data_IF_655939846198
#
_entry.id   IF_655939846198
#
_cell.length_a   1.000
_cell.length_b   1.000
_cell.length_c   1.000
_cell.angle_alpha   90.00
_cell.angle_beta   90.00
_cell.angle_gamma   90.00
#
_symmetry.space_group_name_H-M   'P 1'
#
loop_
_entity.id
_entity.type
_entity.pdbx_description
1 polymer ?
#
# COMPACT_ATOMS: atom_id res chain seq x y z
N UNK A 1 -40.79 -1.11 63.81
CA UNK A 1 -39.88 -0.18 64.92
C UNK A 1 -40.62 -0.91 66.38
N UNK A 2 -40.15 -1.30 67.01
CA UNK A 2 -40.55 -1.37 68.56
C UNK A 2 -40.56 -0.49 69.52
N UNK A 3 -41.43 0.26 70.08
CA UNK A 3 -40.86 0.98 70.61
C UNK A 3 -40.72 0.56 72.57
N UNK A 4 -41.00 -0.52 72.52
CA UNK A 4 -40.69 -0.99 73.88
C UNK A 4 -39.42 -2.05 73.96
N UNK A 5 -39.10 -2.66 72.62
CA UNK A 5 -37.57 -3.20 72.32
C UNK A 5 -36.58 -2.09 72.38
N UNK A 6 -36.83 -0.65 71.57
CA UNK A 6 -36.05 0.41 71.96
C UNK A 6 -35.78 0.98 72.63
N UNK A 7 -36.88 1.29 73.73
CA UNK A 7 -36.89 1.18 75.04
C UNK A 7 -36.29 0.93 75.90
N UNK A 8 -36.25 -0.70 75.84
CA UNK A 8 -35.23 -1.81 76.46
C UNK A 8 -34.19 -1.29 76.40
N UNK A 9 -33.83 -1.19 75.29
CA UNK A 9 -32.35 -1.40 74.67
C UNK A 9 -31.33 0.00 75.17
N UNK A 10 -32.23 1.41 75.24
CA UNK A 10 -31.81 2.19 75.48
C UNK A 10 -31.83 2.75 77.09
N UNK A 11 -32.90 1.87 77.77
CA UNK A 11 -32.63 1.68 79.07
C UNK A 11 -31.22 1.03 79.68
N UNK A 12 -31.43 -0.34 79.51
CA UNK A 12 -29.99 -1.05 79.19
C UNK A 12 -28.65 -0.61 79.40
N UNK A 13 -28.48 0.10 77.74
CA UNK A 13 -27.39 0.59 77.71
C UNK A 13 -27.03 1.98 78.17
N UNK A 14 -27.80 2.60 78.82
CA UNK A 14 -27.62 3.56 79.68
C UNK A 14 -27.09 3.40 81.23
N UNK A 15 -27.57 2.25 81.62
CA UNK A 15 -27.03 2.06 83.15
C UNK A 15 -25.91 0.98 82.50
N UNK A 16 -25.63 0.37 81.20
CA UNK A 16 -24.19 -0.22 81.11
C UNK A 16 -23.39 0.54 81.05
N UNK A 17 -23.65 2.31 80.49
CA UNK A 17 -22.43 3.19 80.53
C UNK A 17 -22.81 4.14 82.05
N UNK A 18 -23.59 3.62 83.35
CA UNK A 18 -23.61 4.31 84.68
C UNK A 18 -24.37 5.76 84.67
N UNK A 19 -24.81 5.75 83.81
CA UNK A 19 -25.38 7.23 83.78
C UNK A 19 -27.36 7.37 84.00
N UNK A 20 -27.24 8.28 84.46
CA UNK A 20 -28.46 8.44 85.15
C UNK A 20 -29.43 9.10 84.08
N UNK A 21 -31.07 8.53 84.19
CA UNK A 21 -31.59 9.41 83.06
C UNK A 21 -31.63 11.05 83.10
N UNK A 22 -31.20 11.82 83.85
CA UNK A 22 -30.91 13.10 83.85
C UNK A 22 -29.63 13.30 82.71
N UNK A 23 -28.55 12.90 83.36
CA UNK A 23 -27.21 12.46 82.42
C UNK A 23 -27.92 12.49 80.85
N UNK A 24 -28.15 11.37 80.59
CA UNK A 24 -28.48 11.19 79.29
C UNK A 24 -29.14 12.18 78.77
N UNK A 25 -30.53 12.63 78.94
CA UNK A 25 -31.25 14.06 78.72
C UNK A 25 -30.82 15.12 78.84
N UNK A 26 -29.16 15.57 79.02
CA UNK A 26 -28.35 16.59 78.90
C UNK A 26 -27.70 16.28 77.76
N UNK A 27 -27.29 14.83 77.69
CA UNK A 27 -25.98 14.73 76.57
C UNK A 27 -26.74 14.64 75.31
N UNK A 28 -28.31 14.14 75.25
CA UNK A 28 -29.12 14.37 74.06
C UNK A 28 -29.85 15.61 73.90
N UNK A 29 -30.06 16.38 74.93
CA UNK A 29 -30.53 17.96 74.92
C UNK A 29 -31.96 17.97 74.88
N UNK A 30 -32.21 17.07 75.54
CA UNK A 30 -34.21 16.80 75.79
C UNK A 30 -34.64 16.70 77.28
N UNK A 31 -35.51 17.06 77.74
CA UNK A 31 -35.89 16.50 79.06
C UNK A 31 -36.10 15.28 79.92
N UNK A 32 -35.77 15.34 80.75
CA UNK A 32 -35.52 13.69 81.61
C UNK A 32 -36.82 13.33 81.50
N UNK A 33 -37.81 14.23 81.46
CA UNK A 33 -39.01 13.20 80.92
C UNK A 33 -39.56 12.75 79.93
N UNK A 34 -38.80 12.86 78.67
CA UNK A 34 -38.79 12.44 77.33
C UNK A 34 -37.79 10.88 77.18
N UNK A 35 -36.72 11.12 78.14
CA UNK A 35 -35.95 10.37 78.20
C UNK A 35 -36.56 8.97 79.17
N UNK A 36 -37.59 8.92 80.03
CA UNK A 36 -38.26 8.43 80.80
C UNK A 36 -39.73 7.63 79.99
N UNK A 37 -40.36 8.34 79.36
CA UNK A 37 -41.16 8.19 78.41
C UNK A 37 -40.96 6.72 77.06
N UNK A 38 -39.05 7.35 76.62
CA UNK A 38 -38.68 6.40 75.72
C UNK A 38 -38.61 5.33 76.56
N UNK A 39 -37.82 4.91 77.54
CA UNK A 39 -37.37 3.79 78.15
C UNK A 39 -38.39 2.89 78.46
N UNK A 40 -39.41 3.41 78.84
CA UNK A 40 -40.99 2.90 79.31
C UNK A 40 -41.68 2.23 77.99
N UNK A 41 -40.88 2.53 76.95
CA UNK A 41 -41.61 2.30 75.51
C UNK A 41 -42.67 3.18 75.41
N UNK A 42 -43.04 4.36 76.12
CA UNK A 42 -44.41 5.33 75.87
C UNK A 42 -44.74 6.15 74.27
N UNK A 43 -43.02 5.80 74.01
CA UNK A 43 -42.78 7.38 72.73
C UNK A 43 -41.61 6.90 72.45
N UNK A 44 -41.03 7.37 70.85
CA UNK A 44 -39.92 7.05 70.01
C UNK A 44 -39.21 7.86 70.28
N UNK A 45 -38.01 8.15 70.68
CA UNK A 45 -37.01 9.70 70.00
C UNK A 45 -37.52 9.81 68.89
N UNK A 46 -37.18 11.10 68.67
CA UNK A 46 -37.40 11.82 67.19
C UNK A 46 -36.39 11.14 66.15
N UNK A 47 -36.33 11.24 64.78
CA UNK A 47 -35.53 10.44 63.92
C UNK A 47 -34.19 11.66 64.33
N UNK A 48 -34.75 13.13 64.55
CA UNK A 48 -33.49 13.62 64.53
C UNK A 48 -32.54 13.93 65.92
N UNK A 49 -32.97 13.11 66.92
CA UNK A 49 -32.62 12.83 67.72
C UNK A 49 -31.92 11.13 68.05
N UNK A 50 -32.23 10.75 67.14
CA UNK A 50 -31.13 9.11 66.41
C UNK A 50 -29.66 9.31 66.47
N UNK A 51 -28.88 10.33 65.69
CA UNK A 51 -27.74 10.53 65.95
C UNK A 51 -26.95 10.71 67.25
N UNK A 52 -27.58 11.46 67.76
CA UNK A 52 -27.09 11.72 68.92
C UNK A 52 -27.64 11.01 70.31
N UNK A 53 -28.66 10.23 70.01
CA UNK A 53 -28.40 8.85 71.44
C UNK A 53 -27.59 7.81 70.81
N UNK A 54 -27.43 7.88 69.24
CA UNK A 54 -26.76 6.56 69.09
C UNK A 54 -24.87 6.56 69.20
N UNK A 55 -24.84 8.25 69.46
CA UNK A 55 -23.59 8.41 70.09
C UNK A 55 -23.38 8.47 71.23
N UNK A 56 -24.79 8.83 71.99
CA UNK A 56 -24.15 8.77 73.60
C UNK A 56 -24.41 7.63 74.03
N UNK A 57 -25.00 6.80 73.54
CA UNK A 57 -25.22 4.93 73.78
C UNK A 57 -23.94 4.48 73.25
N UNK A 58 -23.74 4.86 72.01
CA UNK A 58 -22.08 3.68 71.57
C UNK A 58 -23.07 2.37 70.89
N UNK A 59 -24.37 3.27 70.80
CA UNK A 59 -25.10 2.15 69.39
C UNK A 59 -24.74 2.69 68.09
N UNK A 60 -25.21 1.84 67.02
CA UNK A 60 -25.69 2.58 65.78
C UNK A 60 -26.98 2.87 65.35
N UNK A 61 -27.18 3.82 64.84
CA UNK A 61 -29.13 4.17 64.49
C UNK A 61 -29.47 2.83 64.11
N UNK A 62 -28.86 1.51 63.87
CA UNK A 62 -29.88 0.55 63.13
C UNK A 62 -29.57 -0.05 64.31
N UNK A 63 -29.13 -0.23 65.20
CA UNK A 63 -29.32 -1.19 66.26
C UNK A 63 -30.59 -0.24 67.19
N UNK A 64 -30.55 1.04 67.36
CA UNK A 64 -31.27 1.71 67.92
C UNK A 64 -32.71 1.50 67.38
N UNK A 65 -32.98 1.37 66.08
CA UNK A 65 -34.03 0.97 65.09
C UNK A 65 -34.92 -0.52 65.31
N UNK A 66 -33.75 -1.05 65.37
CA UNK A 66 -34.22 -2.47 65.42
C UNK A 66 -34.26 -3.35 67.23
N UNK A 67 -33.42 -2.35 68.06
CA UNK A 67 -34.17 -2.35 69.60
C UNK A 67 -33.18 -3.45 69.82
N UNK A 68 -32.31 -4.14 69.48
CA UNK A 68 -31.20 -5.29 69.63
C UNK A 68 -30.02 -4.62 68.86
N UNK A 69 -28.69 -5.16 69.89
CA UNK A 69 -27.32 -5.03 69.28
C UNK A 69 -27.17 -6.00 67.92
N UNK A 70 -26.76 -5.61 67.34
CA UNK A 70 -26.26 -6.14 65.73
C UNK A 70 -25.11 -6.72 66.18
N UNK A 71 -25.19 -8.17 65.81
CA UNK A 71 -24.39 -9.02 65.78
C UNK A 71 -23.60 -8.65 64.48
N UNK A 72 -21.65 -8.51 64.49
CA UNK A 72 -20.98 -8.08 63.40
C UNK A 72 -21.17 -9.54 62.53
N UNK A 73 -21.04 -9.30 61.41
CA UNK A 73 -20.89 -10.08 59.94
C UNK A 73 -19.92 -11.14 60.43
N UNK A 74 -20.29 -12.20 61.11
CA UNK A 74 -18.92 -13.53 60.62
C UNK A 74 -18.63 -13.90 59.36
N UNK A 75 -17.16 -13.42 59.07
CA UNK A 75 -16.66 -13.75 57.86
C UNK A 75 -16.52 -14.64 57.05
N UNK A 76 -17.02 -15.81 57.45
CA UNK A 76 -17.25 -17.16 57.29
C UNK A 76 -17.95 -17.08 56.01
N UNK A 77 -19.06 -16.42 55.83
CA UNK A 77 -20.77 -16.16 54.90
C UNK A 77 -20.00 -15.77 53.68
N UNK A 78 -18.77 -14.42 54.11
CA UNK A 78 -18.40 -13.43 53.00
C UNK A 78 -17.30 -14.26 51.92
N UNK A 79 -16.57 -15.24 52.90
CA UNK A 79 -15.79 -16.02 51.98
C UNK A 79 -16.33 -17.48 51.30
N UNK A 80 -17.32 -17.28 51.84
CA UNK A 80 -17.90 -18.47 51.09
C UNK A 80 -19.19 -18.07 50.07
N UNK A 81 -19.22 -16.88 49.93
CA UNK A 81 -20.03 -15.82 48.82
C UNK A 81 -19.12 -15.82 47.53
N UNK A 82 -17.79 -15.22 48.29
CA UNK A 82 -16.70 -14.97 47.39
C UNK A 82 -15.95 -16.56 46.37
N UNK A 83 -16.08 -17.27 47.28
CA UNK A 83 -15.43 -18.88 46.83
C UNK A 83 -15.95 -19.80 45.68
N UNK A 84 -18.03 -19.52 45.86
CA UNK A 84 -18.54 -19.69 44.99
C UNK A 84 -18.84 -18.66 43.98
N UNK A 85 -18.42 -17.59 43.84
CA UNK A 85 -17.97 -16.69 42.92
C UNK A 85 -16.78 -17.28 41.99
N UNK A 86 -15.50 -17.50 42.87
CA UNK A 86 -14.27 -17.66 41.98
C UNK A 86 -14.91 -19.52 41.40
N UNK A 87 -15.37 -20.01 41.76
CA UNK A 87 -15.56 -21.48 41.16
C UNK A 87 -16.12 -21.32 39.86
N UNK A 88 -17.00 -20.39 39.84
CA UNK A 88 -18.07 -20.14 38.64
C UNK A 88 -17.20 -19.13 37.48
N UNK A 89 -16.45 -18.85 38.21
CA UNK A 89 -15.67 -17.75 36.73
C UNK A 89 -14.36 -18.50 36.50
N UNK A 90 -13.71 -18.97 37.03
CA UNK A 90 -12.03 -19.93 36.93
C UNK A 90 -12.76 -21.18 35.24
N UNK A 91 -14.04 -21.91 35.13
CA UNK A 91 -13.88 -22.42 33.38
C UNK A 91 -14.04 -21.53 32.44
N UNK A 92 -15.05 -19.89 32.76
CA UNK A 92 -15.46 -19.01 31.38
C UNK A 92 -14.28 -18.26 31.38
N UNK A 93 -13.06 -17.45 32.67
CA UNK A 93 -11.48 -17.13 32.41
C UNK A 93 -10.69 -17.92 31.39
N UNK A 94 -10.98 -19.07 31.62
CA UNK A 94 -10.02 -19.79 30.81
C UNK A 94 -10.22 -20.29 29.39
N UNK A 95 -11.61 -20.55 29.24
CA UNK A 95 -12.10 -20.69 27.79
C UNK A 95 -11.67 -19.62 26.97
N UNK A 96 -12.20 -18.23 27.49
CA UNK A 96 -11.83 -16.82 26.96
C UNK A 96 -10.60 -16.66 26.64
N UNK A 97 -9.80 -16.67 27.43
CA UNK A 97 -8.20 -17.04 27.27
C UNK A 97 -7.68 -17.58 26.02
N UNK A 98 -8.25 -18.60 26.01
CA UNK A 98 -7.82 -20.01 24.89
C UNK A 98 -8.38 -19.03 23.68
N UNK A 99 -9.69 -18.55 23.42
CA UNK A 99 -10.07 -17.56 22.59
C UNK A 99 -9.44 -16.81 22.22
N UNK A 100 -9.25 -15.90 23.26
CA UNK A 100 -7.77 -14.84 22.71
C UNK A 100 -6.82 -14.81 22.17
N UNK A 101 -6.09 -15.73 22.78
CA UNK A 101 -5.09 -16.18 22.57
C UNK A 101 -4.73 -17.11 20.60
N UNK A 102 -6.04 -17.80 20.63
CA UNK A 102 -6.42 -18.19 19.11
C UNK A 102 -6.52 -17.20 17.90
N UNK A 103 -7.18 -15.92 18.82
CA UNK A 103 -7.49 -14.82 18.01
C UNK A 103 -6.63 -14.56 17.92
N UNK A 104 -5.36 -14.11 19.05
CA UNK A 104 -4.08 -13.42 18.72
C UNK A 104 -3.63 -13.90 17.62
N UNK A 105 -3.80 -15.58 17.52
CA UNK A 105 -2.36 -16.48 16.55
C UNK A 105 -3.33 -15.78 15.01
N UNK A 106 -4.40 -16.17 15.16
CA UNK A 106 -4.80 -15.82 13.61
C UNK A 106 -4.64 -14.33 13.40
N UNK A 107 -4.84 -13.30 13.81
CA UNK A 107 -4.62 -11.90 13.46
C UNK A 107 -2.65 -11.76 13.26
N UNK A 108 -1.84 -12.44 13.82
CA UNK A 108 -0.24 -12.36 13.87
C UNK A 108 -0.32 -13.24 12.33
N UNK A 109 -0.92 -14.15 12.29
CA UNK A 109 -0.65 -15.11 10.81
C UNK A 109 -1.43 -13.84 9.85
N UNK A 110 -2.28 -13.74 9.76
CA UNK A 110 -2.84 -12.76 8.57
C UNK A 110 -2.12 -11.24 8.98
N UNK A 111 -1.42 -10.42 9.50
CA UNK A 111 -0.75 -9.80 9.45
C UNK A 111 0.51 -10.21 8.73
N UNK A 112 1.40 -11.32 9.12
CA UNK A 112 2.18 -11.94 8.79
C UNK A 112 2.20 -11.75 6.99
N UNK A 113 0.74 -12.25 6.52
CA UNK A 113 0.57 -12.45 5.86
C UNK A 113 0.47 -11.02 4.11
N UNK A 114 0.02 -9.99 5.31
CA UNK A 114 -0.18 -9.27 4.46
C UNK A 114 1.52 -8.29 4.42
N UNK A 115 2.11 -8.56 5.38
CA UNK A 115 3.83 -7.91 5.66
C UNK A 115 4.18 -8.89 4.14
N UNK A 116 4.65 -9.85 4.15
CA UNK A 116 4.91 -10.39 3.33
C UNK A 116 4.21 -10.08 1.50
N UNK A 117 2.98 -9.60 1.59
CA UNK A 117 2.38 -9.62 0.16
C UNK A 117 3.24 -7.67 0.17
N UNK A 118 2.73 -6.51 1.06
CA UNK A 118 3.33 -5.65 1.32
C UNK A 118 5.19 -5.76 0.90
N UNK A 119 5.91 -6.79 0.93
CA UNK A 119 6.86 -6.76 0.58
C UNK A 119 7.17 -7.33 -0.51
N UNK A 120 6.52 -8.12 -0.88
CA UNK A 120 6.39 -8.40 -2.56
C UNK A 120 6.44 -7.12 -3.53
N UNK A 121 5.31 -6.65 -3.12
CA UNK A 121 4.74 -5.50 -4.03
C UNK A 121 6.15 -4.01 -3.85
N UNK A 122 6.87 -3.91 -2.66
CA UNK A 122 7.33 -2.71 -2.66
C UNK A 122 9.24 -3.31 -2.78
N UNK A 123 9.46 -4.44 -2.89
CA UNK A 123 10.67 -5.10 -3.37
C UNK A 123 10.73 -5.19 -4.45
N UNK A 124 12.08 -4.11 -4.69
CA UNK A 124 12.52 -4.30 -6.33
C UNK A 124 12.93 -5.24 -7.31
N UNK A 125 12.28 -6.18 -7.30
CA UNK A 125 13.06 -7.42 -8.31
C UNK A 125 14.01 -7.27 -9.29
N UNK A 126 15.08 -8.44 -9.41
CA UNK A 126 16.25 -7.82 -10.16
C UNK A 126 15.67 -8.03 -11.46
N UNK A 127 15.99 -6.86 -12.21
CA UNK A 127 15.62 -6.77 -13.41
C UNK A 127 16.60 -7.11 -14.62
N UNK A 128 16.67 -8.25 -15.24
CA UNK A 128 17.96 -9.40 -15.65
C UNK A 128 18.10 -8.68 -17.34
N UNK A 129 16.50 -8.36 -17.99
CA UNK A 129 16.19 -8.61 -19.00
C UNK A 129 15.90 -6.71 -19.31
N UNK A 130 16.03 -6.52 -20.77
CA UNK A 130 15.77 -4.73 -21.16
C UNK A 130 14.44 -5.26 -22.12
N UNK A 131 13.16 -4.51 -21.53
CA UNK A 131 12.00 -4.96 -22.22
C UNK A 131 12.02 -3.78 -23.12
N UNK A 132 11.09 -3.63 -23.88
CA UNK A 132 11.09 -2.36 -24.99
C UNK A 132 9.04 -2.82 -25.50
N UNK A 133 8.69 -1.80 -25.04
CA UNK A 133 6.99 -1.92 -25.59
C UNK A 133 6.83 -0.47 -26.26
N UNK A 134 5.94 -0.80 -27.51
CA UNK A 134 5.26 0.24 -28.18
C UNK A 134 4.57 1.16 -27.45
N UNK A 135 4.65 2.34 -27.45
CA UNK A 135 4.08 3.54 -27.15
C UNK A 135 3.04 3.27 -28.56
N UNK A 136 1.32 3.10 -28.43
CA UNK A 136 0.61 3.07 -29.79
C UNK A 136 -0.25 4.33 -29.21
N UNK A 137 0.10 5.31 -30.25
CA UNK A 137 -1.04 6.22 -30.43
C UNK A 137 -2.33 6.23 -30.18
N UNK A 138 -2.93 7.24 -29.53
CA UNK A 138 -4.46 6.93 -30.00
C UNK A 138 -4.97 7.70 -31.43
N UNK A 139 -5.89 7.64 -32.29
CA UNK A 139 -5.90 8.51 -33.50
C UNK A 139 -5.50 9.75 -33.82
N UNK A 140 -6.10 10.66 -32.73
CA UNK A 140 -5.87 12.17 -32.29
C UNK A 140 -4.53 12.45 -31.95
N UNK A 141 -3.60 11.52 -31.60
CA UNK A 141 -2.35 11.90 -31.10
C UNK A 141 -1.72 11.40 -32.53
N UNK A 142 -1.78 10.51 -33.29
CA UNK A 142 -1.20 9.85 -34.04
C UNK A 142 -1.63 11.22 -35.20
N UNK A 143 -3.04 11.79 -35.80
CA UNK A 143 -3.31 12.48 -36.55
C UNK A 143 -2.41 13.90 -36.25
N UNK A 144 -2.08 14.42 -34.67
CA UNK A 144 -1.75 15.40 -34.87
C UNK A 144 -0.14 15.18 -35.26
N UNK A 145 0.62 13.88 -35.24
CA UNK A 145 1.95 13.53 -35.30
C UNK A 145 2.41 13.17 -36.77
N UNK A 146 1.26 12.74 -37.17
CA UNK A 146 1.08 12.81 -38.90
C UNK A 146 1.40 14.70 -39.45
N UNK A 147 0.50 15.44 -38.98
CA UNK A 147 0.46 16.72 -39.17
C UNK A 147 1.40 17.59 -38.82
N UNK A 148 2.47 17.73 -37.55
CA UNK A 148 3.81 17.95 -37.22
C UNK A 148 4.73 17.43 -38.00
N UNK A 149 4.72 15.79 -38.54
CA UNK A 149 5.67 15.30 -39.16
C UNK A 149 6.32 16.03 -40.97
N UNK A 150 4.63 16.21 -41.70
CA UNK A 150 4.65 16.61 -42.49
C UNK A 150 5.16 18.03 -42.73
N UNK A 151 6.57 18.12 -42.72
CA UNK A 151 7.15 19.57 -42.88
C UNK A 151 8.33 19.74 -44.24
N UNK A 152 8.10 20.63 -44.72
CA UNK A 152 8.85 20.74 -46.25
C UNK A 152 9.00 19.94 -47.34
N UNK A 153 7.63 18.96 -47.57
CA UNK A 153 7.39 17.65 -48.60
C UNK A 153 8.28 16.70 -47.85
N UNK A 154 8.62 16.46 -46.79
CA UNK A 154 9.40 15.22 -46.63
C UNK A 154 8.55 14.22 -45.49
N UNK A 155 7.92 12.94 -45.36
CA UNK A 155 7.67 12.50 -44.36
C UNK A 155 8.51 12.26 -43.51
N UNK A 156 8.04 12.00 -42.60
CA UNK A 156 8.97 11.50 -41.04
C UNK A 156 8.38 10.55 -40.27
N UNK A 157 9.11 9.55 -40.26
CA UNK A 157 8.63 8.16 -39.29
C UNK A 157 8.95 8.57 -37.63
N UNK A 158 8.14 8.27 -37.06
CA UNK A 158 8.06 8.55 -35.66
C UNK A 158 7.75 7.25 -35.22
N UNK A 159 8.44 6.56 -34.08
CA UNK A 159 9.04 5.17 -32.93
C UNK A 159 9.06 5.91 -31.60
N UNK A 160 7.93 5.34 -31.07
CA UNK A 160 8.43 6.01 -29.51
C UNK A 160 7.96 3.83 -28.79
N UNK A 161 8.96 4.22 -27.87
CA UNK A 161 8.92 2.80 -26.71
C UNK A 161 8.95 3.44 -25.57
N UNK A 162 8.47 2.40 -24.10
CA UNK A 162 8.62 2.31 -23.11
C UNK A 162 9.67 1.62 -23.06
N UNK A 163 10.80 1.53 -22.38
CA UNK A 163 12.29 0.79 -22.07
C UNK A 163 11.98 0.66 -20.75
N UNK A 164 11.95 -0.84 -20.41
CA UNK A 164 12.45 -1.11 -18.67
C UNK A 164 13.46 -1.88 -18.76
N UNK A 165 14.66 -0.82 -18.16
CA UNK A 165 15.78 -1.38 -18.15
C UNK A 165 16.77 -2.14 -17.29
N UNK A 166 17.39 -2.98 -17.71
CA UNK A 166 18.01 -4.20 -16.61
C UNK A 166 19.11 -4.00 -15.88
N UNK A 167 19.58 -4.17 -14.76
CA UNK A 167 20.00 -3.72 -13.65
C UNK A 167 21.45 -3.93 -13.87
N UNK A 168 21.84 -3.88 -15.12
CA UNK A 168 23.12 -4.50 -15.53
C UNK A 168 23.35 -3.59 -16.34
N UNK A 169 22.68 -2.78 -16.88
CA UNK A 169 22.62 -1.89 -18.01
C UNK A 169 23.86 -0.72 -18.28
N UNK A 170 25.02 -1.04 -18.67
CA UNK A 170 25.97 0.14 -18.54
C UNK A 170 26.40 1.17 -19.84
N UNK A 171 25.56 0.52 -21.11
CA UNK A 171 25.51 1.85 -22.14
C UNK A 171 24.43 1.12 -23.04
N UNK A 172 24.42 1.39 -24.77
CA UNK A 172 23.11 1.53 -25.11
C UNK A 172 24.19 2.00 -26.82
N UNK A 173 23.72 0.88 -27.80
CA UNK A 173 23.75 1.49 -29.27
C UNK A 173 22.66 1.58 -30.16
N UNK A 174 22.63 3.03 -30.29
CA UNK A 174 21.29 1.83 -31.96
C UNK A 174 22.06 2.47 -33.13
N UNK A 175 21.46 1.86 -34.20
CA UNK A 175 22.74 1.29 -35.28
C UNK A 175 21.35 1.34 -36.53
N UNK A 176 20.79 1.74 -37.37
CA UNK A 176 20.69 1.11 -38.88
C UNK A 176 21.43 0.19 -39.72
N UNK A 177 20.70 -0.34 -40.09
CA UNK A 177 21.71 -1.87 -40.90
C UNK A 177 20.35 -1.53 -42.32
N UNK A 178 21.12 -2.15 -43.49
CA UNK A 178 20.40 -1.87 -44.87
C UNK A 178 20.94 -3.75 -45.10
N UNK A 179 20.05 -4.30 -45.11
CA UNK A 179 20.24 -5.86 -45.66
C UNK A 179 19.07 -5.88 -46.68
N UNK A 180 20.26 -7.22 -47.98
CA UNK A 180 19.59 -7.63 -48.95
C UNK A 180 19.64 -8.93 -49.16
N UNK A 181 19.09 -9.57 -50.04
CA UNK A 181 19.07 -11.05 -50.52
C UNK A 181 20.46 -11.46 -50.00
N UNK A 182 21.77 -10.74 -50.05
CA UNK A 182 22.74 -11.30 -50.25
C UNK A 182 23.30 -11.30 -48.97
N UNK A 183 22.93 -10.38 -47.58
CA UNK A 183 22.83 -10.59 -46.66
C UNK A 183 23.10 -9.01 -45.87
N UNK A 184 23.87 -8.95 -45.01
CA UNK A 184 24.13 -7.38 -44.60
C UNK A 184 25.11 -6.14 -45.24
N UNK A 185 24.52 -5.11 -46.01
CA UNK A 185 25.30 -4.52 -47.28
C UNK A 185 25.84 -3.35 -46.41
N UNK A 186 25.42 -2.86 -45.36
CA UNK A 186 25.72 -1.69 -44.57
C UNK A 186 25.31 -1.55 -43.12
N UNK A 187 26.09 -1.10 -41.91
CA UNK A 187 25.14 -0.53 -41.10
C UNK A 187 26.11 1.09 -40.45
N UNK A 188 25.07 1.90 -40.08
CA UNK A 188 25.27 2.68 -39.76
C UNK A 188 25.39 3.14 -37.83
N UNK A 189 26.34 3.29 -36.92
CA UNK A 189 26.11 3.99 -35.76
C UNK A 189 25.20 5.27 -35.53
N UNK A 190 24.38 5.41 -34.98
CA UNK A 190 23.74 6.51 -34.76
C UNK A 190 23.64 7.12 -33.45
N UNK A 191 23.54 6.53 -32.38
CA UNK A 191 23.97 6.97 -31.03
C UNK A 191 24.90 5.53 -30.49
N UNK A 192 25.73 5.92 -29.38
CA UNK A 192 26.30 5.10 -29.01
C UNK A 192 26.30 5.87 -27.66
N UNK A 193 26.14 5.40 -26.36
CA UNK A 193 25.90 6.27 -24.99
C UNK A 193 26.21 5.08 -24.19
N UNK A 194 27.53 5.26 -23.21
CA UNK A 194 27.39 5.02 -21.64
C UNK A 194 26.85 5.57 -20.80
N UNK A 195 26.21 4.66 -19.86
CA UNK A 195 25.53 5.24 -18.40
C UNK A 195 26.44 5.64 -17.73
N UNK A 196 26.75 6.87 -17.48
CA UNK A 196 27.53 7.47 -16.04
C UNK A 196 26.50 7.12 -14.90
N UNK A 197 26.56 6.10 -14.19
CA UNK A 197 25.93 5.46 -12.78
C UNK A 197 26.43 6.26 -11.24
N UNK A 198 27.56 7.29 -12.09
CA UNK A 198 28.33 7.59 -10.38
C UNK A 198 27.38 8.78 -9.98
N UNK A 199 26.38 9.07 -10.29
CA UNK A 199 25.70 10.15 -9.17
C UNK A 199 23.97 10.35 -9.39
N UNK A 200 23.90 9.54 -10.72
CA UNK A 200 22.27 9.43 -11.17
C UNK A 200 21.34 8.25 -10.83
N UNK A 201 20.11 8.53 -10.08
CA UNK A 201 19.03 7.64 -9.90
C UNK A 201 18.54 7.67 -11.43
N UNK A 202 19.17 6.71 -12.16
CA UNK A 202 18.35 6.48 -13.61
C UNK A 202 17.28 5.54 -13.33
N UNK A 203 15.83 6.34 -13.73
CA UNK A 203 14.78 5.37 -13.53
C UNK A 203 15.03 3.93 -14.48
N UNK A 204 14.62 3.09 -13.86
CA UNK A 204 14.46 1.95 -14.87
C UNK A 204 13.60 1.84 -15.92
N UNK A 205 12.91 2.73 -15.99
CA UNK A 205 11.20 3.05 -17.32
C UNK A 205 12.30 4.33 -17.56
N UNK A 206 12.59 4.31 -19.13
CA UNK A 206 13.01 4.93 -19.94
C UNK A 206 12.30 5.26 -20.70
N UNK A 207 12.18 6.31 -21.82
CA UNK A 207 11.60 6.68 -23.09
C UNK A 207 12.27 6.80 -24.16
N UNK A 208 12.11 5.86 -25.19
CA UNK A 208 13.13 5.85 -25.95
C UNK A 208 12.33 6.48 -27.68
N UNK A 209 12.59 7.47 -27.95
CA UNK A 209 11.54 7.85 -29.16
C UNK A 209 13.00 8.34 -30.45
N UNK A 210 12.34 8.19 -31.71
CA UNK A 210 13.36 8.89 -32.55
C UNK A 210 12.52 8.86 -33.95
N UNK A 211 12.90 9.84 -34.65
CA UNK A 211 12.19 10.35 -35.69
C UNK A 211 13.79 10.00 -36.70
N UNK A 212 12.66 9.60 -37.88
CA UNK A 212 13.50 9.58 -39.03
C UNK A 212 12.65 10.04 -40.42
N UNK A 213 13.36 11.01 -41.08
CA UNK A 213 12.82 11.91 -41.63
C UNK A 213 12.90 10.87 -43.46
N UNK A 214 12.03 10.87 -43.92
CA UNK A 214 12.52 9.83 -45.34
C UNK A 214 11.80 10.69 -46.12
N UNK A 215 12.57 11.43 -47.54
CA UNK A 215 12.63 12.27 -48.36
C UNK A 215 13.65 12.86 -49.08
N UNK A 216 12.97 13.45 -50.41
CA UNK A 216 14.28 13.89 -51.09
C UNK A 216 15.55 15.19 -50.86
N UNK A 217 15.26 15.82 -49.99
CA UNK A 217 15.95 16.87 -49.63
C UNK A 217 17.67 16.36 -48.76
N UNK A 218 18.20 17.37 -49.29
CA UNK A 218 20.09 17.34 -48.93
C UNK A 218 19.44 17.86 -47.23
N UNK A 219 20.50 17.04 -46.43
CA UNK A 219 20.22 17.66 -45.00
C UNK A 219 19.30 16.91 -43.95
N UNK A 220 18.41 15.98 -44.10
CA UNK A 220 17.45 15.74 -43.27
C UNK A 220 18.17 15.10 -42.33
N UNK A 221 17.90 15.60 -40.54
CA UNK A 221 18.87 15.09 -39.61
C UNK A 221 17.81 13.72 -38.84
N UNK A 222 18.12 12.64 -38.43
CA UNK A 222 17.71 12.01 -37.38
C UNK A 222 17.54 12.78 -36.18
N UNK A 223 16.62 12.37 -35.34
CA UNK A 223 16.31 12.62 -33.98
C UNK A 223 16.45 11.34 -32.98
N UNK A 224 17.13 11.23 -32.24
CA UNK A 224 16.59 9.68 -31.00
C UNK A 224 16.62 10.84 -29.87
N UNK A 225 16.07 10.23 -28.70
CA UNK A 225 15.67 10.80 -27.11
C UNK A 225 15.51 9.39 -26.64
N UNK A 226 16.66 9.68 -25.67
CA UNK A 226 16.52 8.10 -24.89
C UNK A 226 16.76 8.64 -23.59
N UNK A 227 15.79 8.97 -22.40
CA UNK A 227 15.26 9.46 -21.19
C UNK A 227 15.16 10.98 -21.68
N UNK A 228 16.31 11.81 -20.29
CA UNK A 228 16.60 13.03 -20.68
C UNK A 228 17.34 13.22 -22.05
N UNK A 229 18.06 12.39 -22.00
CA UNK A 229 18.86 12.71 -23.73
C UNK A 229 18.75 13.12 -25.10
N UNK A 230 18.99 13.71 -25.67
CA UNK A 230 18.74 13.89 -27.22
C UNK A 230 20.16 13.40 -27.97
N UNK A 231 19.97 12.72 -29.45
CA UNK A 231 20.77 12.71 -29.61
C UNK A 231 20.39 12.82 -31.31
N UNK A 232 21.04 13.88 -32.11
CA UNK A 232 20.81 14.23 -33.31
C UNK A 232 22.36 13.92 -34.13
N UNK A 233 21.90 13.59 -35.23
CA UNK A 233 22.88 13.60 -36.50
C UNK A 233 22.37 13.40 -38.01
N UNK A 234 23.34 13.29 -38.56
CA UNK A 234 23.05 12.94 -39.73
C UNK A 234 23.76 11.86 -40.45
N UNK A 235 22.83 11.20 -41.09
CA UNK A 235 23.19 10.13 -41.58
C UNK A 235 22.71 9.46 -42.70
N UNK A 236 23.73 9.42 -44.12
CA UNK A 236 23.59 9.12 -45.57
C UNK A 236 23.26 8.13 -45.60
N UNK A 237 22.55 7.58 -44.46
CA UNK A 237 21.85 6.35 -44.83
C UNK A 237 20.59 6.23 -45.72
N UNK A 238 20.23 7.35 -45.90
CA UNK A 238 18.87 7.31 -47.02
C UNK A 238 19.61 7.87 -48.59
N UNK A 239 20.90 8.45 -48.58
CA UNK A 239 21.45 8.08 -50.00
C UNK A 239 21.68 6.84 -50.48
N UNK A 240 22.29 5.90 -49.39
CA UNK A 240 22.15 4.61 -49.46
C UNK A 240 20.67 3.87 -49.68
N UNK A 241 19.86 4.42 -49.71
CA UNK A 241 18.36 3.74 -49.39
C UNK A 241 17.38 4.04 -50.77
N UNK A 242 18.02 5.72 -51.24
CA UNK A 242 17.47 6.13 -52.13
C UNK A 242 16.82 5.76 -53.54
N UNK A 243 17.73 4.87 -53.53
CA UNK A 243 17.48 4.10 -55.30
C UNK A 243 16.81 2.73 -54.92
N UNK A 244 16.47 2.58 -53.41
CA UNK A 244 15.26 1.43 -52.93
C UNK A 244 13.86 1.88 -52.54
N UNK A 245 14.08 3.23 -52.30
CA UNK A 245 12.89 3.77 -52.19
C UNK A 245 11.35 3.84 -53.13
N UNK A 246 10.43 3.23 -53.51
CA UNK A 246 9.77 3.05 -53.73
C UNK A 246 7.83 3.85 -53.57
N UNK A 247 6.92 3.62 -53.87
CA UNK A 247 5.83 4.00 -53.97
C UNK A 247 5.01 2.92 -53.14
N UNK A 248 5.62 1.25 -53.10
CA UNK A 248 5.54 0.27 -52.09
C UNK A 248 5.78 -0.27 -50.97
N UNK A 249 6.65 0.65 -50.21
CA UNK A 249 7.54 0.58 -49.36
C UNK A 249 6.53 0.49 -47.61
N UNK A 250 7.07 -0.53 -46.70
CA UNK A 250 6.21 -0.86 -45.75
C UNK A 250 6.87 -0.96 -44.56
N UNK A 251 5.99 -0.05 -43.58
CA UNK A 251 6.86 0.01 -42.30
C UNK A 251 6.48 -0.82 -41.02
N UNK A 252 7.26 -1.71 -40.30
CA UNK A 252 6.62 -2.24 -38.98
C UNK A 252 7.84 -1.70 -38.20
N UNK A 253 6.62 -1.67 -36.89
CA UNK A 253 7.39 -1.62 -35.65
C UNK A 253 7.29 -2.46 -34.41
N UNK A 254 8.08 -2.95 -33.64
CA UNK A 254 8.10 -3.75 -32.91
C UNK A 254 6.69 -3.56 -31.93
N UNK A 255 5.98 -4.75 -31.37
CA UNK A 255 5.21 -4.39 -30.82
C UNK A 255 5.51 -4.27 -28.97
N UNK A 256 6.40 -5.60 -28.92
CA UNK A 256 7.11 -6.12 -27.53
C UNK A 256 8.19 -7.06 -27.71
N UNK A 257 9.51 -6.27 -27.51
CA UNK A 257 10.67 -7.32 -27.69
C UNK A 257 11.51 -7.21 -26.36
N UNK A 258 12.12 -8.13 -26.12
CA UNK A 258 12.97 -8.32 -25.59
C UNK A 258 14.46 -8.08 -26.14
N UNK A 259 15.69 -7.07 -25.40
CA UNK A 259 16.39 -7.03 -26.48
C UNK A 259 17.46 -8.00 -25.86
N UNK A 260 17.97 -8.66 -27.19
CA UNK A 260 19.16 -10.42 -27.18
C UNK A 260 20.47 -8.94 -26.71
N UNK A 261 21.18 -9.81 -26.36
CA UNK A 261 22.76 -9.36 -25.79
C UNK A 261 23.71 -9.30 -26.96
N UNK A 262 23.29 -10.40 -28.27
CA UNK A 262 24.14 -10.83 -29.25
C UNK A 262 24.04 -10.06 -30.20
N UNK A 263 22.51 -10.06 -30.46
CA UNK A 263 21.73 -9.36 -31.76
C UNK A 263 20.74 -8.02 -31.65
N UNK A 264 21.04 -7.64 -30.38
CA UNK A 264 19.67 -6.93 -29.96
C UNK A 264 18.42 -6.78 -30.25
N UNK A 265 17.44 -5.32 -30.05
CA UNK A 265 16.41 -5.87 -30.62
C UNK A 265 15.87 -4.55 -32.05
N UNK A 266 14.76 -5.59 -32.40
CA UNK A 266 14.46 -4.35 -33.56
C UNK A 266 13.20 -3.16 -33.23
N UNK A 267 13.54 -1.95 -33.64
CA UNK A 267 12.88 -0.91 -33.52
C UNK A 267 11.70 -0.34 -34.27
N UNK A 268 12.23 -0.23 -35.50
CA UNK A 268 11.71 -0.43 -37.21
C UNK A 268 12.36 -1.36 -37.87
N UNK A 269 11.34 -1.61 -38.64
CA UNK A 269 11.71 -2.14 -40.24
C UNK A 269 11.02 -1.71 -41.17
N UNK A 270 11.82 -1.17 -42.13
CA UNK A 270 11.41 -0.59 -43.34
C UNK A 270 11.80 -1.47 -44.37
N UNK A 271 10.90 -2.46 -44.95
CA UNK A 271 10.65 -3.14 -46.68
C UNK A 271 11.16 -2.02 -47.99
N UNK A 272 12.26 -2.59 -48.65
CA UNK A 272 12.33 -1.79 -49.77
C UNK A 272 12.74 -2.92 -51.19
N UNK A 273 12.55 -2.19 -52.15
CA UNK A 273 12.70 -2.69 -53.65
C UNK A 273 13.59 -2.23 -54.00
N UNK A 274 14.55 -3.54 -54.66
CA UNK A 274 15.62 -3.18 -55.40
C UNK A 274 15.60 -2.69 -56.71
N UNK A 275 14.75 -3.44 -56.94
CA UNK A 275 14.02 -2.96 -58.66
C UNK A 275 12.87 -2.16 -58.68
N UNK A 276 12.76 -0.90 -58.95
CA UNK A 276 11.84 -0.23 -59.47
C UNK A 276 10.62 -0.48 -60.03
N UNK A 277 10.44 -2.01 -60.14
CA UNK A 277 9.20 -2.56 -60.86
C UNK A 277 8.47 -3.10 -60.44
N UNK A 278 7.56 -2.27 -59.46
CA UNK A 278 6.22 -1.72 -59.11
C UNK A 278 5.45 -3.11 -58.79
N UNK A 279 5.76 -4.39 -58.92
CA UNK A 279 4.83 -5.38 -58.40
C UNK A 279 5.35 -6.16 -56.99
N UNK A 280 5.93 -5.28 -56.01
CA UNK A 280 6.02 -6.48 -54.52
C UNK A 280 5.91 -5.56 -53.31
N UNK A 281 4.88 -5.87 -53.06
CA UNK A 281 4.39 -5.23 -51.53
C UNK A 281 5.35 -5.93 -50.80
N UNK A 282 6.01 -5.24 -50.32
CA UNK A 282 7.17 -6.42 -49.44
C UNK A 282 6.33 -7.14 -48.01
N UNK A 283 6.60 -8.05 -47.97
CA UNK A 283 6.16 -8.91 -47.02
C UNK A 283 6.90 -8.52 -45.98
N UNK A 284 6.07 -8.40 -44.77
CA UNK A 284 6.80 -8.21 -43.29
C UNK A 284 7.44 -9.51 -43.17
N UNK A 285 8.64 -9.28 -42.96
CA UNK A 285 9.65 -10.53 -43.16
C UNK A 285 9.64 -11.29 -41.37
N UNK A 286 9.60 -10.86 -40.51
CA UNK A 286 9.43 -11.19 -38.84
C UNK A 286 8.94 -10.57 -38.90
N UNK A 287 7.95 -11.09 -37.43
CA UNK A 287 7.68 -10.49 -36.10
C UNK A 287 8.89 -9.89 -35.67
N UNK A 288 8.76 -8.14 -35.72
CA UNK A 288 9.55 -7.59 -35.14
C UNK A 288 10.57 -7.77 -33.78
N UNK A 289 10.25 -9.19 -33.65
CA UNK A 289 10.64 -10.10 -32.10
C UNK A 289 12.24 -10.90 -32.72
N UNK A 290 12.42 -11.10 -33.99
CA UNK A 290 13.37 -11.74 -34.44
C UNK A 290 14.23 -10.73 -35.02
N UNK A 291 15.53 -10.89 -33.93
CA UNK A 291 16.61 -9.43 -34.25
C UNK A 291 17.21 -9.85 -35.70
N UNK A 292 17.15 -10.70 -36.94
CA UNK A 292 17.33 -10.85 -37.84
C UNK A 292 16.16 -10.88 -38.94
N UNK A 293 16.33 -10.65 -39.96
CA UNK A 293 14.75 -10.11 -40.95
C UNK A 293 15.25 -11.63 -41.29
N UNK A 294 14.18 -12.22 -41.64
CA UNK A 294 13.90 -13.41 -42.85
C UNK A 294 14.47 -13.71 -44.03
N UNK A 295 14.44 -14.56 -44.42
CA UNK A 295 15.22 -14.73 -45.81
C UNK A 295 14.23 -13.65 -47.22
N UNK A 296 15.10 -12.65 -47.28
CA UNK A 296 14.71 -11.77 -48.34
C UNK A 296 15.09 -12.10 -49.86
N UNK A 297 13.59 -11.90 -50.33
CA UNK A 297 14.01 -12.18 -51.70
C UNK A 297 14.57 -11.56 -52.73
N UNK A 298 15.25 -11.92 -53.63
CA UNK A 298 16.06 -11.33 -54.96
C UNK A 298 15.29 -9.80 -54.95
N UNK A 299 16.09 -8.83 -55.37
CA UNK A 299 15.45 -7.65 -55.58
C UNK A 299 15.01 -7.04 -54.74
N UNK A 300 14.48 -7.63 -53.10
CA UNK A 300 14.45 -7.04 -51.75
C UNK A 300 15.21 -6.46 -51.11
N UNK A 301 15.04 -5.33 -50.48
CA UNK A 301 16.12 -4.73 -49.25
C UNK A 301 15.30 -4.41 -48.10
N UNK A 302 15.91 -4.44 -46.79
CA UNK A 302 15.28 -4.41 -45.74
C UNK A 302 16.36 -3.24 -44.81
N UNK A 303 15.81 -1.90 -44.62
CA UNK A 303 16.73 -1.35 -43.81
C UNK A 303 15.65 -1.32 -42.05
N UNK A 304 16.72 -1.73 -41.23
CA UNK A 304 16.46 -2.32 -39.62
C UNK A 304 17.28 -1.29 -39.06
N UNK A 305 16.06 -0.80 -37.91
CA UNK A 305 16.66 0.52 -36.64
C UNK A 305 16.64 -0.96 -35.85
N UNK A 306 17.63 -0.65 -34.90
CA UNK A 306 18.03 -1.54 -33.77
C UNK A 306 18.67 -0.95 -32.66
N UNK A 307 17.90 -1.69 -31.78
CA UNK A 307 18.83 -1.07 -30.70
C UNK A 307 19.67 -2.28 -29.76
N UNK A 308 21.16 -2.31 -29.72
CA UNK A 308 22.19 -3.15 -28.97
C UNK A 308 22.39 -2.65 -27.54
N UNK A 309 22.52 -3.37 -27.02
CA UNK A 309 22.83 -3.66 -25.42
C UNK A 309 24.27 -4.19 -25.23
N UNK A 310 24.61 -3.46 -24.17
CA UNK A 310 26.42 -3.73 -24.03
C UNK A 310 26.23 -4.14 -21.99
#
# INVERSE_FOLDING_TARGET
>A
MDAIKTGALIAQTRKEKGLTQRELAEKVYVSVQAVSKWELGKNFPDLSLMEHLSDALGLTVSELLAGERGEQPHDELVRDTLRLGEEQLRPKIKRWRELFITAAVLLALALMGLAGLWVDQHTVKPQRETILEEIVLTENEQAMVDLLNFQNGDYSYLGMYNLTIADDMDGYRIAAELWTHEGLKNSWNLSNTKFFRENQSFSREQLLAFRIPIGQGEGSRYRIRFGSGTVSGFADIFDSVLPYLDNGSTISYASRAVVDREHGAVLMELGLNEERSGYWRTQILGTTNDPQPGTLREGTAALILKLYWN
#
